data_IF_933677888068
#
_entry.id   IF_933677888068
#
_cell.length_a   1.000
_cell.length_b   1.000
_cell.length_c   1.000
_cell.angle_alpha   90.00
_cell.angle_beta   90.00
_cell.angle_gamma   90.00
#
_symmetry.space_group_name_H-M   'P 1'
#
loop_
_entity.id
_entity.type
_entity.pdbx_description
1 polymer ?
#
# COMPACT_ATOMS: atom_id res chain seq x y z
N UNK A 1 -41.50 -1.90 19.91
CA UNK A 1 -41.76 -1.82 18.36
C UNK A 1 -40.72 -1.21 17.86
N UNK A 2 -39.51 -1.69 17.02
CA UNK A 2 -38.15 -1.42 16.94
C UNK A 2 -37.61 -0.20 16.22
N UNK A 3 -36.68 0.41 15.78
CA UNK A 3 -36.72 1.64 14.82
C UNK A 3 -35.69 0.74 14.04
N UNK A 4 -35.94 0.62 12.71
CA UNK A 4 -34.58 0.07 11.62
C UNK A 4 -34.53 1.34 10.79
N UNK A 5 -33.54 2.07 10.92
CA UNK A 5 -33.23 2.81 10.19
C UNK A 5 -32.30 2.53 8.74
N UNK A 6 -32.50 1.81 8.24
CA UNK A 6 -31.98 1.38 6.88
C UNK A 6 -31.90 2.51 5.87
N UNK A 7 -30.68 3.26 6.20
CA UNK A 7 -30.21 4.78 4.96
C UNK A 7 -29.57 3.51 3.64
N UNK A 8 -30.66 3.61 2.73
CA UNK A 8 -30.21 2.80 1.58
C UNK A 8 -29.84 4.50 0.67
N UNK A 9 -28.42 4.21 0.67
CA UNK A 9 -27.85 4.65 -0.43
C UNK A 9 -28.54 5.11 -1.63
N UNK A 10 -28.41 6.76 -1.79
CA UNK A 10 -28.34 7.39 -2.66
C UNK A 10 -26.89 7.15 -3.45
N UNK A 11 -27.27 6.11 -4.94
CA UNK A 11 -26.51 5.39 -5.42
C UNK A 11 -26.35 6.94 -6.55
N UNK A 12 -25.33 7.92 -6.43
CA UNK A 12 -25.19 8.61 -7.53
C UNK A 12 -24.58 8.25 -8.25
N UNK A 13 -24.31 7.95 -9.30
CA UNK A 13 -23.35 7.14 -10.73
C UNK A 13 -23.24 8.71 -11.32
N UNK A 14 -21.66 9.20 -11.11
CA UNK A 14 -21.19 10.19 -12.81
C UNK A 14 -20.77 8.96 -13.16
N UNK A 15 -21.06 9.50 -14.70
CA UNK A 15 -20.47 8.73 -15.82
C UNK A 15 -19.68 10.03 -16.19
N UNK A 16 -17.88 9.70 -15.90
CA UNK A 16 -17.23 9.87 -16.50
C UNK A 16 -16.05 8.80 -17.01
N UNK A 17 -15.90 8.43 -18.29
CA UNK A 17 -15.55 7.61 -19.10
C UNK A 17 -14.77 8.61 -20.35
N UNK A 18 -14.04 9.97 -19.33
CA UNK A 18 -13.27 10.66 -20.60
C UNK A 18 -12.16 11.20 -19.73
N UNK A 19 -11.30 9.94 -19.36
CA UNK A 19 -9.81 10.15 -19.33
C UNK A 19 -9.11 9.51 -18.33
N UNK A 20 -9.05 8.05 -18.85
CA UNK A 20 -8.48 7.27 -18.00
C UNK A 20 -7.40 6.69 -18.75
N UNK A 21 -6.34 7.84 -18.38
CA UNK A 21 -5.06 7.84 -18.74
C UNK A 21 -4.51 6.70 -17.55
N UNK A 22 -3.79 5.52 -17.80
CA UNK A 22 -3.23 4.43 -17.51
C UNK A 22 -2.90 4.96 -16.34
N UNK A 23 -3.14 4.45 -14.91
CA UNK A 23 -2.47 5.36 -13.71
C UNK A 23 -0.96 4.97 -13.83
N UNK A 24 -0.48 6.14 -13.88
CA UNK A 24 1.38 5.73 -13.86
C UNK A 24 1.80 5.11 -12.51
N UNK A 25 2.29 4.56 -12.54
CA UNK A 25 3.39 3.85 -11.00
C UNK A 25 3.61 5.37 -10.01
N UNK A 26 3.87 6.38 -10.64
CA UNK A 26 4.07 7.62 -10.16
C UNK A 26 2.52 8.22 -9.57
N UNK A 27 1.50 8.02 -9.85
CA UNK A 27 0.02 8.33 -9.20
C UNK A 27 0.12 7.43 -7.78
N UNK A 28 0.88 6.46 -7.61
CA UNK A 28 0.52 5.18 -6.42
C UNK A 28 1.95 5.38 -5.70
N UNK A 29 2.18 6.18 -3.92
CA UNK A 29 3.06 5.80 -4.01
C UNK A 29 3.64 4.66 -3.27
N UNK A 30 3.84 3.33 -4.34
CA UNK A 30 3.84 2.42 -4.15
C UNK A 30 5.61 1.80 -3.45
N UNK A 31 6.63 2.65 -3.58
CA UNK A 31 8.08 2.71 -2.70
C UNK A 31 7.29 2.63 -1.76
N UNK A 32 6.73 4.07 -1.30
CA UNK A 32 6.06 4.32 0.60
C UNK A 32 5.41 2.70 0.98
N UNK A 33 4.83 2.29 0.20
CA UNK A 33 3.78 0.97 0.67
C UNK A 33 4.56 -0.19 0.70
N UNK A 34 5.38 0.00 -0.19
CA UNK A 34 6.94 -1.64 0.05
C UNK A 34 7.36 -1.07 1.32
N UNK A 35 8.42 0.31 1.32
CA UNK A 35 8.57 0.57 2.25
C UNK A 35 7.59 0.08 3.23
N UNK A 36 6.51 0.50 4.28
CA UNK A 36 5.79 -0.02 5.13
C UNK A 36 4.96 -1.25 5.24
N UNK A 37 5.25 -2.13 4.45
CA UNK A 37 4.91 -3.58 4.63
C UNK A 37 6.17 -4.26 4.60
N UNK A 38 7.04 -3.51 4.22
CA UNK A 38 8.65 -4.86 4.41
C UNK A 38 8.84 -4.57 5.74
N UNK A 39 8.21 -3.59 6.44
CA UNK A 39 8.60 -3.44 8.09
C UNK A 39 7.73 -4.17 8.84
N UNK A 40 6.44 -4.23 8.48
CA UNK A 40 5.57 -5.04 8.98
C UNK A 40 5.79 -6.34 8.64
N UNK A 41 6.15 -6.89 7.92
CA UNK A 41 6.96 -8.11 7.73
C UNK A 41 8.19 -8.50 8.77
N UNK A 42 8.69 -7.61 8.25
CA UNK A 42 10.13 -7.76 9.26
C UNK A 42 9.93 -7.97 10.77
N UNK A 43 8.97 -7.22 11.53
CA UNK A 43 8.35 -7.18 12.99
C UNK A 43 7.75 -8.89 12.99
N UNK A 44 7.32 -9.26 12.01
CA UNK A 44 6.19 -10.60 12.02
C UNK A 44 7.20 -11.93 12.11
N UNK A 45 7.87 -11.77 11.19
CA UNK A 45 9.03 -12.66 11.34
C UNK A 45 9.99 -12.81 12.55
N UNK A 46 10.39 -11.74 13.05
CA UNK A 46 11.06 -12.05 14.42
C UNK A 46 10.44 -12.58 15.82
N UNK A 47 8.55 -12.28 15.59
CA UNK A 47 7.78 -12.40 16.06
C UNK A 47 7.85 -14.27 16.20
N UNK A 48 8.24 -14.30 14.73
CA UNK A 48 7.93 -15.79 14.75
C UNK A 48 9.70 -16.84 15.00
N UNK A 49 10.13 -16.15 15.12
CA UNK A 49 12.02 -16.60 15.29
C UNK A 49 13.26 -16.36 14.28
N UNK A 50 12.47 -16.08 12.79
CA UNK A 50 12.96 -16.09 11.89
C UNK A 50 13.64 -14.59 11.34
N UNK A 51 14.30 -14.44 12.38
CA UNK A 51 15.71 -13.12 12.47
C UNK A 51 16.57 -12.89 11.10
N UNK A 52 16.74 -14.01 10.10
CA UNK A 52 17.39 -13.76 8.97
C UNK A 52 16.18 -13.35 7.75
N UNK A 53 15.34 -13.70 8.32
CA UNK A 53 14.07 -13.34 7.39
C UNK A 53 13.50 -11.67 7.49
N UNK A 54 13.85 -11.31 9.13
CA UNK A 54 13.42 -9.99 9.30
C UNK A 54 14.51 -8.90 8.55
N UNK A 55 15.92 -9.37 8.99
CA UNK A 55 17.21 -8.57 8.66
C UNK A 55 17.16 -8.41 7.10
N UNK A 56 16.24 -9.48 5.98
CA UNK A 56 16.03 -8.95 4.55
C UNK A 56 15.02 -8.57 4.57
N UNK A 57 13.92 -8.18 5.15
CA UNK A 57 12.89 -7.41 5.30
C UNK A 57 13.09 -5.48 4.89
N UNK A 58 14.00 -5.70 6.61
CA UNK A 58 14.00 -4.50 6.96
C UNK A 58 15.32 -3.95 5.40
N UNK A 59 16.27 -4.83 4.87
CA UNK A 59 16.89 -4.37 3.93
C UNK A 59 15.79 -3.65 2.68
N UNK A 60 14.96 -4.12 2.83
CA UNK A 60 14.24 -3.73 1.41
C UNK A 60 13.63 -2.89 1.92
N UNK A 61 13.26 -2.64 2.96
CA UNK A 61 12.33 -1.23 3.26
C UNK A 61 13.33 -0.24 3.42
N UNK A 62 14.55 0.00 3.49
CA UNK A 62 15.62 0.93 3.57
C UNK A 62 16.31 1.06 1.99
N UNK A 63 15.77 -0.07 1.03
CA UNK A 63 16.43 0.23 -0.46
C UNK A 63 14.64 0.96 -0.85
N UNK A 64 13.33 0.72 -0.54
CA UNK A 64 12.54 1.18 -1.18
C UNK A 64 12.14 2.57 -0.57
N UNK A 65 12.86 3.27 0.51
CA UNK A 65 12.80 4.49 0.74
C UNK A 65 14.11 5.31 0.71
N UNK A 66 15.03 4.63 0.01
CA UNK A 66 16.12 5.28 -0.32
C UNK A 66 16.17 4.68 -1.92
N UNK A 67 15.76 4.97 -2.95
CA UNK A 67 15.49 4.56 -3.91
C UNK A 67 17.14 4.51 -4.76
N UNK A 68 17.46 3.98 -5.76
CA UNK A 68 19.12 4.48 -6.21
C UNK A 68 18.58 5.40 -6.85
N UNK A 69 19.56 6.46 -7.22
CA UNK A 69 19.18 7.85 -8.56
C UNK A 69 19.47 7.05 -9.67
N UNK A 70 18.41 6.64 -10.41
CA UNK A 70 18.21 6.38 -12.01
C UNK A 70 19.15 7.98 -12.59
N UNK A 71 19.97 7.86 -13.06
CA UNK A 71 20.45 8.53 -14.04
C UNK A 71 20.07 8.88 -15.32
N UNK A 72 19.42 9.30 -14.83
CA UNK A 72 17.96 10.16 -16.37
C UNK A 72 19.08 10.61 -17.51
#
# INVERSE_FOLDING_TARGET
MPNGASGHEQVATPTDRRGAGTPHADDYPVREYICAMAQELARMARWDGDGGLGDLLDEAARRADNPPKTRS
#
